data_IF_647525150745
#
_entry.id   IF_647525150745
#
_cell.length_a   1.000
_cell.length_b   1.000
_cell.length_c   1.000
_cell.angle_alpha   90.00
_cell.angle_beta   90.00
_cell.angle_gamma   90.00
#
_symmetry.space_group_name_H-M   'P 1'
#
loop_
_entity.id
_entity.type
_entity.pdbx_description
1 polymer ?
#
# COMPACT_ATOMS: atom_id res chain seq x y z
N UNK A 1 -2.73 43.29 14.65
CA UNK A 1 -1.37 42.78 15.13
C UNK A 1 -0.45 43.50 13.86
N UNK A 2 0.39 45.12 14.67
CA UNK A 2 1.34 45.37 13.91
C UNK A 2 2.75 44.24 14.04
N UNK A 3 2.91 43.02 13.18
CA UNK A 3 3.94 42.13 13.36
C UNK A 3 4.97 42.69 12.89
N UNK A 4 5.64 43.21 13.95
CA UNK A 4 7.00 43.90 13.56
C UNK A 4 7.42 44.56 12.69
N UNK A 5 6.81 45.17 11.86
CA UNK A 5 7.68 46.09 10.96
C UNK A 5 7.72 46.17 10.06
N UNK A 6 6.76 44.65 9.45
CA UNK A 6 6.64 44.06 7.89
C UNK A 6 5.13 44.21 7.70
N UNK A 7 4.73 44.69 6.34
CA UNK A 7 3.40 44.64 5.97
C UNK A 7 2.70 43.09 5.62
N UNK A 8 1.57 42.81 5.80
CA UNK A 8 1.31 41.77 5.59
C UNK A 8 1.00 41.20 4.02
N UNK A 9 1.19 41.54 3.20
CA UNK A 9 1.80 41.20 1.84
C UNK A 9 2.87 40.37 1.96
N UNK A 10 4.60 41.03 2.84
CA UNK A 10 5.23 40.54 2.92
C UNK A 10 5.31 39.47 3.47
N UNK A 11 4.59 39.60 4.70
CA UNK A 11 4.37 38.13 5.57
C UNK A 11 3.53 36.69 4.87
N UNK A 12 2.34 37.20 3.68
CA UNK A 12 2.13 35.94 3.38
C UNK A 12 2.70 35.28 2.16
N UNK A 13 3.42 36.21 1.61
CA UNK A 13 5.17 35.92 0.67
C UNK A 13 6.30 35.01 1.57
N UNK A 14 6.83 35.35 2.43
CA UNK A 14 7.12 34.35 3.36
C UNK A 14 6.40 33.18 3.72
N UNK A 15 5.29 33.11 4.04
CA UNK A 15 4.61 31.54 4.23
C UNK A 15 4.15 31.26 3.30
N UNK A 16 3.87 31.88 2.02
CA UNK A 16 3.80 31.12 1.08
C UNK A 16 4.85 30.25 0.26
N UNK A 17 5.98 30.57 0.47
CA UNK A 17 7.33 29.28 1.02
C UNK A 17 7.30 28.22 1.52
N UNK A 18 6.40 28.19 2.15
CA UNK A 18 6.44 27.65 3.80
C UNK A 18 6.01 25.91 2.82
N UNK A 19 6.62 25.32 3.58
CA UNK A 19 5.76 23.48 3.70
C UNK A 19 4.57 23.90 4.65
N UNK A 20 3.83 22.83 3.96
CA UNK A 20 2.65 22.32 4.93
C UNK A 20 2.84 22.29 6.48
N UNK A 21 3.96 21.52 6.91
CA UNK A 21 4.30 20.99 8.23
C UNK A 21 4.80 22.39 9.18
N UNK A 22 5.80 23.50 8.07
CA UNK A 22 6.29 24.31 9.06
C UNK A 22 4.64 25.44 9.09
N UNK A 23 3.73 25.90 8.31
CA UNK A 23 2.39 26.31 8.33
C UNK A 23 1.52 26.34 9.39
N UNK A 24 1.39 25.03 9.53
CA UNK A 24 0.84 24.63 10.71
C UNK A 24 1.44 24.18 12.17
N UNK A 25 3.02 24.62 12.13
CA UNK A 25 3.52 25.31 13.09
C UNK A 25 3.31 26.52 13.29
N UNK A 26 3.54 27.38 12.61
CA UNK A 26 3.33 28.83 12.54
C UNK A 26 1.97 29.60 13.25
N UNK A 27 0.49 28.77 12.39
CA UNK A 27 -0.41 28.81 13.15
C UNK A 27 -0.99 28.22 14.21
N UNK A 28 0.03 27.77 15.19
CA UNK A 28 -0.22 27.51 16.50
C UNK A 28 0.92 28.48 17.53
N UNK A 29 1.06 29.24 16.91
CA UNK A 29 2.10 30.80 17.29
C UNK A 29 0.95 31.81 18.18
N UNK A 30 0.06 32.00 17.41
CA UNK A 30 -0.98 33.16 17.84
C UNK A 30 -2.18 32.84 16.80
N UNK A 31 -3.34 33.68 17.75
CA UNK A 31 -4.47 33.77 16.72
C UNK A 31 -3.90 34.32 15.23
N UNK A 32 -3.52 35.33 15.36
CA UNK A 32 -3.08 36.19 14.32
C UNK A 32 -1.99 36.20 13.32
N UNK A 33 -1.34 34.67 13.11
CA UNK A 33 -0.88 34.13 12.70
C UNK A 33 -1.45 33.44 11.74
N UNK A 34 -2.56 32.33 12.63
CA UNK A 34 -3.09 31.40 12.33
C UNK A 34 -4.97 32.38 10.96
N UNK A 35 -4.65 33.42 11.32
CA UNK A 35 -5.84 34.01 10.41
C UNK A 35 -4.51 34.12 8.99
N UNK A 36 -3.33 34.88 9.33
CA UNK A 36 -2.61 34.96 8.18
C UNK A 36 -2.54 34.12 7.40
N UNK A 37 -2.26 32.68 7.81
CA UNK A 37 -1.90 31.76 6.67
C UNK A 37 -3.74 31.26 6.11
N UNK A 38 -4.56 31.54 6.99
CA UNK A 38 -5.83 31.40 6.22
C UNK A 38 -5.80 32.44 4.97
N UNK A 39 -5.44 33.41 5.32
CA UNK A 39 -5.59 34.58 4.17
C UNK A 39 -4.88 34.32 2.84
N UNK A 40 -4.17 33.01 3.25
CA UNK A 40 -3.08 32.68 2.14
C UNK A 40 -4.25 32.32 0.57
N UNK A 41 -3.53 32.60 -0.99
CA UNK A 41 -4.41 32.62 -1.73
C UNK A 41 -4.63 30.96 -2.37
N UNK A 42 -5.57 30.88 -2.58
CA UNK A 42 -6.67 29.87 -3.18
C UNK A 42 -5.39 28.40 -4.28
N UNK A 43 -4.57 29.71 -4.75
CA UNK A 43 -3.44 28.99 -5.80
C UNK A 43 -2.54 27.93 -5.10
N UNK A 44 -1.90 28.78 -3.64
CA UNK A 44 -1.17 28.18 -2.70
C UNK A 44 -1.27 27.17 -2.14
N UNK A 45 -2.69 27.40 -2.06
CA UNK A 45 -3.47 26.00 -1.05
C UNK A 45 -4.00 24.93 -2.27
N UNK A 46 -4.19 25.50 -3.21
CA UNK A 46 -3.85 23.70 -4.37
C UNK A 46 -2.67 23.38 -4.54
N UNK A 47 -1.38 24.34 -4.61
CA UNK A 47 -0.48 23.52 -4.74
C UNK A 47 0.11 22.78 -3.35
N UNK A 48 -0.27 23.33 -2.30
CA UNK A 48 0.09 22.41 -0.70
C UNK A 48 -0.96 20.95 -1.08
N UNK A 49 -2.35 21.28 -1.40
CA UNK A 49 -3.02 19.91 -2.13
C UNK A 49 -2.41 19.21 -2.79
N UNK A 50 -2.19 19.61 -4.17
CA UNK A 50 -1.36 18.17 -5.02
C UNK A 50 0.06 17.71 -4.78
N UNK A 51 0.28 19.32 -4.43
CA UNK A 51 2.31 18.69 -3.78
C UNK A 51 2.11 17.73 -2.43
N UNK A 52 1.38 17.28 -1.71
CA UNK A 52 1.28 15.81 -0.66
C UNK A 52 1.29 14.49 -1.29
N UNK A 53 2.10 14.07 -1.01
CA UNK A 53 2.49 12.74 -1.38
C UNK A 53 2.12 11.63 -0.14
N UNK A 54 1.84 12.32 0.90
CA UNK A 54 2.14 11.00 2.05
C UNK A 54 0.94 10.63 1.99
N UNK A 55 -0.19 11.64 1.82
CA UNK A 55 -2.10 11.67 1.78
C UNK A 55 -1.77 11.81 0.26
N UNK A 56 -2.23 10.45 0.02
CA UNK A 56 -2.93 10.27 -1.65
C UNK A 56 -4.06 8.72 -1.01
N UNK A 57 -5.32 9.79 -0.97
CA UNK A 57 -6.26 7.94 -1.45
C UNK A 57 -6.47 7.53 -2.48
N UNK A 58 -6.71 5.88 -2.59
CA UNK A 58 -6.69 5.91 -4.18
C UNK A 58 -7.15 6.56 -5.13
N UNK A 59 -8.76 7.00 -4.59
CA UNK A 59 -9.99 7.22 -5.37
C UNK A 59 -9.23 9.17 -5.60
N UNK A 60 -8.51 9.81 -5.20
CA UNK A 60 -7.50 10.74 -4.93
C UNK A 60 -7.42 11.42 -6.30
N UNK A 61 -7.72 12.46 -7.21
CA UNK A 61 -8.99 13.26 -7.29
C UNK A 61 -10.31 12.66 -7.53
N UNK A 62 -11.34 12.57 -6.92
CA UNK A 62 -12.05 11.59 -7.45
C UNK A 62 -12.98 12.51 -8.66
N UNK A 63 -12.76 13.79 -8.34
CA UNK A 63 -13.49 14.37 -10.50
C UNK A 63 -12.24 15.51 -10.22
N UNK A 64 -10.86 14.92 -11.35
CA UNK A 64 -10.05 16.30 -11.48
C UNK A 64 -10.35 17.40 -12.03
N UNK A 65 -11.34 17.36 -13.30
CA UNK A 65 -11.79 18.35 -13.96
C UNK A 65 -12.62 19.53 -13.02
N UNK A 66 -13.18 19.09 -11.76
CA UNK A 66 -14.10 20.50 -11.17
C UNK A 66 -13.15 20.75 -10.03
N UNK A 67 -12.77 21.53 -10.07
CA UNK A 67 -12.32 22.53 -9.02
C UNK A 67 -13.22 22.75 -7.94
N UNK A 68 -12.43 22.74 -6.37
CA UNK A 68 -13.18 22.64 -5.04
C UNK A 68 -13.66 23.90 -4.96
N UNK A 69 -15.00 24.21 -4.35
CA UNK A 69 -14.89 26.12 -3.94
C UNK A 69 -14.02 26.34 -3.00
N UNK A 70 -13.54 25.65 -2.11
CA UNK A 70 -12.42 26.07 -1.15
C UNK A 70 -11.45 24.86 -1.31
N UNK A 71 -10.40 24.86 -2.44
CA UNK A 71 -8.83 24.36 -1.67
C UNK A 71 -8.80 23.67 -0.57
N UNK A 72 -8.73 24.31 0.36
CA UNK A 72 -8.59 24.70 1.92
C UNK A 72 -9.59 23.34 2.55
N UNK A 73 -10.71 23.28 2.52
CA UNK A 73 -11.54 22.45 2.97
C UNK A 73 -11.69 20.87 1.99
N UNK A 74 -11.03 21.11 0.81
CA UNK A 74 -10.93 20.03 0.31
C UNK A 74 -9.60 19.32 0.48
N UNK A 75 -8.66 19.81 0.64
CA UNK A 75 -7.56 19.33 1.53
C UNK A 75 -7.87 19.03 3.01
N UNK A 76 -8.36 19.31 4.00
CA UNK A 76 -9.10 18.96 5.00
C UNK A 76 -9.87 17.78 4.90
N UNK A 77 -11.15 18.00 4.13
CA UNK A 77 -11.31 16.40 4.11
C UNK A 77 -10.40 15.33 3.66
N UNK A 78 -9.61 15.65 2.70
CA UNK A 78 -8.87 15.02 2.30
C UNK A 78 -8.11 14.22 3.07
N UNK A 79 -7.26 14.79 4.15
CA UNK A 79 -6.17 14.61 4.78
C UNK A 79 -7.07 13.81 6.09
N UNK A 80 -8.58 13.97 6.58
CA UNK A 80 -9.08 13.82 7.08
C UNK A 80 -9.72 11.89 6.81
N UNK A 81 -9.67 11.72 5.19
CA UNK A 81 -10.38 10.74 5.01
C UNK A 81 -8.53 10.20 4.59
N UNK A 82 -7.84 10.52 4.09
CA UNK A 82 -6.73 9.84 3.89
C UNK A 82 -6.05 9.14 5.40
N UNK A 83 -6.32 10.06 6.76
CA UNK A 83 -6.35 9.52 7.82
C UNK A 83 -6.98 8.39 8.49
N UNK A 84 -8.41 8.64 8.05
CA UNK A 84 -8.90 7.37 7.93
C UNK A 84 -8.64 5.96 7.74
N UNK A 85 -8.63 6.50 6.88
CA UNK A 85 -8.02 5.42 5.84
C UNK A 85 -7.11 4.49 5.68
N UNK A 86 -5.53 5.06 6.12
CA UNK A 86 -4.71 4.68 7.03
C UNK A 86 -4.82 4.02 8.37
N UNK A 87 -5.88 4.86 8.99
CA UNK A 87 -5.91 3.86 10.61
C UNK A 87 -6.90 2.64 10.03
N UNK A 88 -8.19 2.34 9.44
CA UNK A 88 -8.42 1.38 9.09
C UNK A 88 -7.78 0.21 8.30
N UNK A 89 -7.04 0.70 7.62
CA UNK A 89 -5.70 -0.26 6.69
C UNK A 89 -4.73 -0.86 7.59
N UNK A 90 -4.37 0.45 8.95
CA UNK A 90 -3.72 -0.52 9.77
C UNK A 90 -4.46 -1.62 10.99
N UNK A 91 -5.61 -1.66 11.06
CA UNK A 91 -6.11 -2.61 11.38
C UNK A 91 -6.21 -4.11 10.27
N UNK A 92 -5.62 -4.14 9.05
CA UNK A 92 -5.37 -5.13 8.24
C UNK A 92 -4.00 -5.34 8.36
N UNK A 93 -2.66 -4.72 9.22
CA UNK A 93 -1.34 -5.03 9.71
C UNK A 93 -1.26 -4.96 11.07
N UNK A 94 -1.45 -6.12 11.60
CA UNK A 94 -1.26 -6.09 13.29
C UNK A 94 0.13 -6.70 13.46
N UNK A 95 0.96 -4.94 13.49
CA UNK A 95 2.21 -4.92 13.80
C UNK A 95 2.16 -3.45 14.02
N UNK A 96 1.80 -3.13 15.06
CA UNK A 96 2.28 -1.50 15.70
C UNK A 96 3.31 -1.05 16.02
N UNK A 97 4.33 -1.80 15.80
CA UNK A 97 5.71 -1.11 16.30
C UNK A 97 6.55 -0.72 15.38
N UNK A 98 6.47 -1.03 14.13
CA UNK A 98 7.54 -0.54 12.79
C UNK A 98 7.53 0.72 11.78
N UNK A 99 6.68 1.77 12.47
CA UNK A 99 6.37 2.64 11.70
C UNK A 99 7.57 3.02 11.22
N UNK A 100 8.48 3.60 12.19
CA UNK A 100 10.09 4.09 11.89
C UNK A 100 10.78 2.72 11.02
N UNK A 101 10.45 1.93 10.57
CA UNK A 101 11.21 1.47 9.58
C UNK A 101 10.47 0.68 8.57
N UNK A 102 9.40 1.75 8.48
CA UNK A 102 8.38 1.26 6.63
C UNK A 102 9.08 1.37 5.84
N UNK A 103 10.82 0.10 5.70
CA UNK A 103 11.10 0.00 4.60
C UNK A 103 10.07 -1.18 3.64
N UNK A 104 9.87 0.10 2.19
CA UNK A 104 8.93 -1.45 1.34
C UNK A 104 9.74 -2.31 1.59
N UNK A 105 9.40 -3.54 2.41
CA UNK A 105 9.83 -4.49 2.04
C UNK A 105 9.00 -4.98 0.11
N UNK A 106 10.24 -4.69 -0.15
CA UNK A 106 10.89 -5.30 -1.78
C UNK A 106 9.85 -6.23 -1.69
N UNK A 107 8.43 -6.39 -2.60
CA UNK A 107 7.59 -7.34 -2.89
C UNK A 107 8.24 -8.38 -3.82
N UNK A 108 9.03 -9.39 -2.97
CA UNK A 108 9.88 -10.32 -4.30
C UNK A 108 9.02 -11.50 -5.10
N UNK A 109 9.47 -11.94 -6.01
CA UNK A 109 9.01 -12.81 -7.01
C UNK A 109 9.66 -14.22 -6.62
N UNK A 110 9.56 -15.07 -5.99
CA UNK A 110 10.09 -16.09 -5.85
C UNK A 110 9.79 -17.43 -7.08
N UNK A 111 10.45 -17.82 -7.90
CA UNK A 111 10.73 -18.72 -8.85
C UNK A 111 10.81 -20.21 -8.55
N UNK A 112 9.58 -21.39 -8.10
CA UNK A 112 9.49 -21.98 -7.92
C UNK A 112 9.29 -23.17 -8.76
N UNK A 113 9.76 -24.49 -9.47
CA UNK A 113 10.00 -25.32 -10.20
C UNK A 113 11.67 -25.55 -10.94
N UNK A 114 11.67 -26.57 -11.65
CA UNK A 114 12.86 -27.09 -11.88
C UNK A 114 14.22 -26.01 -12.60
N UNK A 115 15.31 -25.78 -11.92
CA UNK A 115 15.79 -25.23 -12.15
C UNK A 115 15.58 -23.90 -12.09
N UNK A 116 14.71 -23.34 -11.01
CA UNK A 116 14.55 -22.05 -10.15
C UNK A 116 14.92 -22.11 -9.44
N UNK A 117 15.15 -20.32 -8.34
CA UNK A 117 15.52 -20.52 -7.37
C UNK A 117 15.34 -21.47 -6.04
N UNK A 118 13.83 -21.75 -6.25
CA UNK A 118 13.56 -23.36 -5.48
C UNK A 118 12.75 -24.14 -6.18
N UNK A 119 13.19 -25.67 -5.92
CA UNK A 119 12.60 -27.08 -6.37
C UNK A 119 11.23 -26.83 -6.08
N UNK A 120 10.79 -26.60 -4.80
CA UNK A 120 9.78 -26.87 -4.05
C UNK A 120 9.24 -25.81 -3.15
N UNK A 121 7.66 -26.18 -3.27
CA UNK A 121 6.78 -25.13 -2.73
C UNK A 121 6.86 -24.46 -1.10
N UNK A 122 7.43 -25.51 -0.54
CA UNK A 122 7.59 -26.05 0.86
C UNK A 122 8.75 -24.50 1.60
N UNK A 123 9.78 -25.26 0.47
CA UNK A 123 11.01 -24.12 0.80
C UNK A 123 10.84 -22.89 0.07
N UNK A 124 10.08 -22.70 -0.91
CA UNK A 124 9.71 -21.24 -1.27
C UNK A 124 9.12 -20.34 -0.03
N UNK A 125 8.08 -21.04 0.44
CA UNK A 125 7.49 -20.49 1.29
C UNK A 125 7.90 -20.45 2.95
N UNK A 126 9.07 -21.01 3.14
CA UNK A 126 9.74 -21.24 4.23
C UNK A 126 10.78 -19.80 3.89
N UNK A 127 10.98 -19.26 2.80
CA UNK A 127 11.99 -18.31 2.69
C UNK A 127 10.98 -16.84 1.98
N UNK A 128 9.64 -17.15 2.24
CA UNK A 128 8.57 -15.77 1.61
C UNK A 128 8.52 -15.14 2.81
N UNK A 129 8.32 -13.71 2.42
CA UNK A 129 7.96 -12.81 3.02
C UNK A 129 6.39 -12.83 3.31
N UNK A 130 6.22 -11.61 3.85
CA UNK A 130 4.48 -10.81 4.05
C UNK A 130 4.16 -9.92 2.75
N UNK A 131 3.43 -10.63 1.54
CA UNK A 131 3.03 -10.13 0.31
C UNK A 131 3.96 -10.12 -0.73
N UNK A 132 5.04 -11.60 -0.20
CA UNK A 132 5.30 -11.78 -1.65
C UNK A 132 4.88 -12.71 -2.45
N UNK A 133 5.04 -12.68 -3.34
CA UNK A 133 4.55 -13.38 -4.92
C UNK A 133 5.92 -14.88 -5.24
N UNK A 134 4.80 -16.11 -5.06
CA UNK A 134 5.20 -17.28 -5.31
C UNK A 134 4.63 -17.57 -6.79
N UNK A 135 5.57 -17.91 -8.18
CA UNK A 135 5.44 -18.12 -8.96
C UNK A 135 5.94 -19.55 -9.13
N UNK A 136 4.81 -20.50 -9.78
CA UNK A 136 5.41 -21.85 -9.71
C UNK A 136 5.14 -22.22 -11.82
N UNK A 137 6.30 -22.77 -11.67
CA UNK A 137 6.42 -23.08 -13.64
C UNK A 137 5.39 -23.98 -13.49
N UNK A 138 5.42 -24.24 -14.76
CA UNK A 138 4.16 -25.69 -15.52
C UNK A 138 4.85 -27.04 -15.17
N UNK A 139 3.85 -27.62 -13.98
CA UNK A 139 3.99 -28.90 -13.89
C UNK A 139 3.26 -29.38 -12.86
N UNK A 140 3.42 -30.64 -11.82
CA UNK A 140 2.65 -30.65 -11.27
C UNK A 140 3.70 -31.29 -9.59
N UNK A 141 2.70 -30.38 -8.45
CA UNK A 141 3.56 -30.09 -7.76
C UNK A 141 3.02 -30.96 -6.65
N UNK A 142 4.02 -32.19 -5.71
CA UNK A 142 3.68 -33.38 -5.17
C UNK A 142 3.51 -32.92 -3.67
N UNK A 143 3.34 -32.47 -2.58
CA UNK A 143 3.77 -32.70 -1.37
C UNK A 143 3.00 -33.24 -0.59
N UNK A 144 3.98 -34.25 0.34
CA UNK A 144 3.45 -35.40 0.77
C UNK A 144 2.28 -35.17 2.63
N UNK A 145 3.13 -33.83 2.83
CA UNK A 145 2.45 -32.99 3.79
C UNK A 145 1.60 -31.81 3.84
N UNK A 146 1.13 -31.24 4.75
CA UNK A 146 0.07 -30.28 4.52
C UNK A 146 0.98 -29.29 4.75
N UNK A 147 0.69 -28.29 3.93
CA UNK A 147 1.70 -26.94 3.69
C UNK A 147 1.14 -25.84 4.47
N UNK A 148 1.27 -25.03 5.43
CA UNK A 148 1.20 -24.31 6.60
C UNK A 148 1.47 -22.68 5.73
N UNK A 149 0.28 -22.09 5.54
CA UNK A 149 0.29 -21.03 5.02
C UNK A 149 0.61 -19.68 6.57
N UNK A 150 1.75 -19.70 6.91
CA UNK A 150 2.11 -18.94 8.25
C UNK A 150 1.95 -16.93 7.27
N UNK A 151 2.41 -16.46 6.57
CA UNK A 151 2.70 -15.28 5.90
C UNK A 151 1.81 -15.07 5.12
N UNK A 152 0.72 -13.53 4.67
CA UNK A 152 0.11 -13.63 3.49
C UNK A 152 1.16 -13.99 2.07
N UNK A 153 0.65 -14.46 1.46
CA UNK A 153 1.63 -14.11 0.03
C UNK A 153 0.04 -14.71 -1.07
N UNK A 154 1.08 -14.65 -2.08
CA UNK A 154 0.68 -14.53 -3.61
C UNK A 154 0.76 -16.00 -4.20
N UNK A 155 0.22 -17.00 -4.67
CA UNK A 155 1.05 -17.83 -5.36
C UNK A 155 0.14 -17.94 -6.53
N UNK A 156 1.48 -18.11 -7.74
CA UNK A 156 0.82 -17.81 -9.02
C UNK A 156 0.81 -18.97 -9.85
N UNK A 157 0.44 -19.87 -10.79
CA UNK A 157 0.72 -20.63 -11.39
C UNK A 157 1.09 -19.53 -13.27
N UNK A 158 2.21 -20.05 -13.51
CA UNK A 158 2.38 -19.77 -14.65
C UNK A 158 2.29 -20.17 -15.72
N UNK A 159 1.65 -19.65 -16.62
CA UNK A 159 1.16 -20.48 -18.51
C UNK A 159 0.23 -20.16 -18.66
N UNK A 160 -1.29 -21.44 -19.30
CA UNK A 160 -2.79 -21.23 -18.91
C UNK A 160 -3.11 -22.05 -17.69
N UNK A 161 -4.14 -21.88 -17.93
CA UNK A 161 -4.98 -22.27 -17.16
C UNK A 161 -5.18 -24.23 -17.14
N UNK A 162 -4.50 -25.24 -15.98
CA UNK A 162 -4.12 -26.08 -16.32
C UNK A 162 -3.04 -26.60 -16.22
N UNK A 163 -2.20 -25.60 -17.06
CA UNK A 163 -0.60 -25.81 -16.86
C UNK A 163 0.26 -26.55 -15.72
N UNK A 164 -0.24 -25.76 -14.26
CA UNK A 164 0.23 -25.96 -12.99
C UNK A 164 -0.48 -27.02 -12.37
N UNK A 165 -0.09 -28.09 -11.58
CA UNK A 165 -1.17 -28.16 -10.96
C UNK A 165 -0.55 -28.77 -9.59
N UNK A 166 -1.06 -28.29 -8.03
CA UNK A 166 -1.17 -28.97 -6.96
C UNK A 166 -1.70 -29.91 -6.33
N UNK A 167 -0.71 -30.98 -6.02
CA UNK A 167 -1.56 -32.47 -5.25
C UNK A 167 -1.20 -31.97 -3.61
N UNK A 168 -1.09 -30.70 -3.31
CA UNK A 168 -1.46 -30.43 -1.31
C UNK A 168 -2.34 -30.41 -0.71
N UNK A 169 -2.16 -30.45 0.11
CA UNK A 169 -3.27 -29.88 1.46
C UNK A 169 -3.06 -28.02 1.96
N UNK A 170 -3.76 -27.37 1.91
CA UNK A 170 -2.94 -26.30 1.96
C UNK A 170 -3.87 -25.71 3.49
N UNK A 171 -2.98 -25.23 4.83
CA UNK A 171 -3.73 -24.76 5.89
C UNK A 171 -3.50 -23.65 6.13
N UNK A 172 -4.69 -22.54 5.95
CA UNK A 172 -4.25 -20.95 6.07
C UNK A 172 -4.38 -20.43 7.27
N UNK A 173 -3.30 -20.26 7.99
CA UNK A 173 -3.12 -19.24 9.37
C UNK A 173 -3.33 -18.06 9.15
N UNK A 174 -2.59 -17.64 8.20
CA UNK A 174 -2.47 -16.38 7.69
C UNK A 174 -3.88 -15.60 7.72
N UNK A 175 -4.18 -13.99 7.69
CA UNK A 175 -5.48 -13.55 7.53
C UNK A 175 -5.76 -13.29 5.93
N UNK A 176 -4.63 -13.73 5.24
CA UNK A 176 -4.96 -13.14 3.69
C UNK A 176 -4.43 -14.15 2.67
N UNK A 177 -4.64 -14.94 1.88
CA UNK A 177 -3.67 -15.56 0.62
C UNK A 177 -4.48 -15.43 -0.43
N UNK A 178 -3.71 -14.87 -1.21
CA UNK A 178 -3.96 -15.44 -2.83
C UNK A 178 -3.95 -16.40 -3.96
N UNK A 179 -4.29 -17.44 -4.30
CA UNK A 179 -4.64 -18.40 -5.05
C UNK A 179 -4.69 -18.10 -6.47
N UNK A 180 -3.84 -18.01 -7.39
CA UNK A 180 -4.29 -17.85 -8.83
C UNK A 180 -3.48 -18.72 -10.20
N UNK A 181 -4.12 -19.08 -11.04
CA UNK A 181 -4.45 -19.61 -12.13
C UNK A 181 -3.40 -21.22 -11.50
N UNK A 182 -3.95 -21.92 -10.91
CA UNK A 182 -3.59 -23.29 -10.27
C UNK A 182 -4.80 -24.64 -10.57
N UNK A 183 -4.43 -25.29 -10.56
CA UNK A 183 -5.56 -26.52 -10.45
C UNK A 183 -5.16 -27.22 -8.94
N UNK A 184 -6.12 -27.45 -8.19
CA UNK A 184 -5.67 -28.24 -7.22
C UNK A 184 -6.29 -29.48 -7.52
N UNK A 185 -5.67 -31.18 -7.39
CA UNK A 185 -5.79 -31.82 -7.42
C UNK A 185 -5.54 -32.61 -6.25
N UNK A 186 -7.16 -33.40 -5.88
CA UNK A 186 -7.19 -34.19 -4.93
C UNK A 186 -6.30 -35.37 -4.78
N UNK A 187 -5.69 -35.60 -3.49
CA UNK A 187 -4.63 -36.81 -3.30
C UNK A 187 -5.01 -37.94 -4.03
N UNK A 188 -6.44 -38.27 -4.05
CA UNK A 188 -6.80 -39.74 -4.34
C UNK A 188 -7.29 -39.89 -6.17
N UNK A 189 -6.79 -39.21 -6.87
CA UNK A 189 -6.90 -38.70 -8.05
C UNK A 189 -5.23 -39.10 -8.62
N UNK A 190 -4.92 -40.49 -8.95
CA UNK A 190 -4.06 -41.03 -9.98
C UNK A 190 -4.36 -40.56 -10.98
N UNK A 191 -3.90 -39.62 -11.64
CA UNK A 191 -3.67 -39.71 -13.14
C UNK A 191 -3.91 -40.53 -14.16
N UNK A 192 -5.05 -41.01 -14.43
CA UNK A 192 -5.19 -41.84 -15.47
C UNK A 192 -4.27 -41.04 -17.30
N UNK A 193 -3.46 -41.34 -17.66
CA UNK A 193 -2.24 -40.85 -18.40
C UNK A 193 -3.11 -40.37 -19.42
N UNK A 194 -3.29 -39.19 -19.56
CA UNK A 194 -3.17 -38.78 -21.34
C UNK A 194 -2.55 -39.08 -22.26
N UNK A 195 -2.37 -40.26 -22.70
CA UNK A 195 -1.67 -40.34 -24.07
C UNK A 195 -1.32 -39.25 -25.02
#
# INVERSE_FOLDING_TARGET
>A
MEIGGLPLELWRLILAYLPLRDLGRCGMVCRSWYDLIISLDNTRWRQLCLGCAECRHPNWPIKPEVEPRSWREAFKQHYVASKTWTKNAQDLESSNCLYLFRRKKDRRVLYVGYGCEFENLRTALASANIYDRILLQPGVYEEQNEIILKVPVEIMGQGKLGDVALLVCIDQQCPTSRLCNLVFMPAWFTPVMYK
#
